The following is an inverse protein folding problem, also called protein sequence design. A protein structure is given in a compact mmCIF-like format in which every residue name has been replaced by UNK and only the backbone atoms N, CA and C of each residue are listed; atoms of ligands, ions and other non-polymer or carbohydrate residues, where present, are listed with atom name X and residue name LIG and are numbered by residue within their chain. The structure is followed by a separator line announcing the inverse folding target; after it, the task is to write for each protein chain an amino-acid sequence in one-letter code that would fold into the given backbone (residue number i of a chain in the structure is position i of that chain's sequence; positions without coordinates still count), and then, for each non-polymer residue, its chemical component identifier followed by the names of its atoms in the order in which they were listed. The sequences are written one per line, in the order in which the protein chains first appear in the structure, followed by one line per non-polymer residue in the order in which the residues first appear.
data_IF_674017576241
#
_entry.id   IF_674017576241
#
_cell.length_a   1.000
_cell.length_b   1.000
_cell.length_c   1.000
_cell.angle_alpha   90.00
_cell.angle_beta   90.00
_cell.angle_gamma   90.00
#
_symmetry.space_group_name_H-M   'P 1'
#
loop_
_entity.id
_entity.type
_entity.pdbx_description
1 polymer ?
#
# COMPACT_ATOMS: atom_id res chain seq x y z
N UNK A 1 -0.96 -17.41 27.05
CA UNK A 1 -1.64 -16.68 27.13
C UNK A 1 -2.16 -16.33 25.49
N UNK A 2 -2.98 -16.89 24.78
CA UNK A 2 -3.43 -16.11 23.41
C UNK A 2 -3.54 -15.10 23.47
N UNK A 3 -2.65 -14.19 22.75
CA UNK A 3 -2.81 -12.49 22.67
C UNK A 3 -4.53 -12.81 21.87
N UNK A 4 -5.29 -11.64 23.36
CA UNK A 4 -6.62 -11.29 23.48
C UNK A 4 -6.90 -10.58 22.62
N UNK A 5 -5.58 -9.72 21.67
CA UNK A 5 -5.93 -8.31 21.03
C UNK A 5 -6.46 -8.97 19.63
N UNK A 6 -6.35 -10.36 19.06
CA UNK A 6 -6.95 -10.48 17.91
C UNK A 6 -8.22 -11.37 17.68
N UNK A 7 -8.98 -11.86 19.35
CA UNK A 7 -10.13 -12.74 19.65
C UNK A 7 -10.48 -12.34 18.51
N UNK A 8 -11.28 -11.22 17.88
CA UNK A 8 -12.24 -10.85 17.05
C UNK A 8 -12.50 -11.71 15.67
N UNK A 9 -10.72 -11.07 15.19
CA UNK A 9 -10.53 -11.48 13.63
C UNK A 9 -10.27 -13.22 14.01
N UNK A 10 -9.90 -13.92 14.84
CA UNK A 10 -9.28 -15.02 15.21
C UNK A 10 -10.96 -15.72 14.91
N UNK A 11 -11.95 -15.19 15.26
CA UNK A 11 -13.48 -15.91 15.20
C UNK A 11 -13.88 -15.61 13.81
N UNK A 12 -13.46 -14.37 13.08
CA UNK A 12 -13.57 -14.10 11.86
C UNK A 12 -13.12 -14.99 10.79
N UNK A 13 -11.48 -15.17 10.52
CA UNK A 13 -10.66 -15.71 9.85
C UNK A 13 -10.55 -17.41 10.05
N UNK A 14 -10.79 -18.01 11.49
CA UNK A 14 -10.44 -19.31 12.01
C UNK A 14 -9.07 -19.28 12.20
N UNK A 15 -8.65 -20.23 12.68
CA UNK A 15 -7.55 -20.56 13.15
C UNK A 15 -6.28 -20.65 12.16
N UNK A 16 -6.71 -21.41 10.81
CA UNK A 16 -5.96 -21.78 9.90
C UNK A 16 -5.63 -20.33 8.86
N UNK A 17 -6.87 -19.39 8.72
CA UNK A 17 -6.75 -17.99 8.53
C UNK A 17 -6.06 -17.35 9.33
N UNK A 18 -5.90 -16.97 10.32
CA UNK A 18 -5.21 -16.44 10.79
C UNK A 18 -3.48 -16.66 11.24
N UNK A 19 -3.20 -18.05 11.01
CA UNK A 19 -2.03 -18.59 10.89
C UNK A 19 -1.61 -17.96 9.14
N UNK A 20 -2.37 -17.97 8.60
CA UNK A 20 -1.62 -17.35 7.00
C UNK A 20 -1.66 -15.92 7.61
N UNK A 21 -2.45 -15.37 8.29
CA UNK A 21 -2.40 -13.43 8.34
C UNK A 21 -0.95 -13.56 9.36
N UNK A 22 -0.73 -14.44 9.92
CA UNK A 22 0.69 -14.20 10.89
C UNK A 22 1.85 -14.80 10.39
N UNK A 23 1.71 -15.50 9.07
CA UNK A 23 2.86 -15.96 8.32
C UNK A 23 3.20 -14.67 7.46
N UNK A 24 2.52 -14.28 7.11
CA UNK A 24 2.29 -13.19 5.39
C UNK A 24 3.57 -11.90 5.80
N UNK A 25 3.80 -11.60 4.93
CA UNK A 25 4.76 -10.66 4.76
C UNK A 25 4.56 -9.44 3.77
N UNK A 26 4.48 -8.06 4.10
CA UNK A 26 3.85 -7.14 2.85
C UNK A 26 4.56 -6.21 3.54
N UNK A 27 5.24 -5.84 2.43
CA UNK A 27 5.63 -4.58 1.91
C UNK A 27 4.50 -3.33 1.72
N UNK A 28 4.46 -1.71 2.36
CA UNK A 28 4.11 -0.91 2.25
C UNK A 28 5.57 0.51 2.20
N UNK A 29 5.39 0.75 1.19
CA UNK A 29 5.90 2.20 0.22
C UNK A 29 5.01 3.52 0.50
N UNK A 30 4.98 4.26 1.23
CA UNK A 30 4.71 5.77 1.33
C UNK A 30 3.35 5.59 2.40
N UNK A 31 3.91 5.68 3.50
CA UNK A 31 2.80 5.96 5.10
C UNK A 31 2.60 7.15 5.23
N UNK A 32 1.77 8.32 4.56
CA UNK A 32 0.90 9.28 4.07
C UNK A 32 -0.34 8.61 4.09
N UNK A 33 -1.54 9.95 3.65
CA UNK A 33 -2.90 9.79 4.16
C UNK A 33 -3.37 8.80 3.07
N UNK A 34 -3.24 7.66 2.74
CA UNK A 34 -3.36 6.33 2.38
C UNK A 34 -3.00 5.42 2.97
N UNK A 35 -1.49 5.03 3.05
CA UNK A 35 -0.61 4.52 3.39
C UNK A 35 -0.56 4.71 5.10
N UNK A 36 -0.79 5.23 5.60
CA UNK A 36 -1.03 4.76 7.07
C UNK A 36 -2.23 4.21 7.84
N UNK A 37 -2.83 4.37 6.67
CA UNK A 37 -4.61 3.93 7.27
C UNK A 37 -4.19 2.04 7.14
N UNK A 38 -3.43 1.73 5.89
CA UNK A 38 -3.33 0.90 5.13
C UNK A 38 -2.14 -0.17 6.60
N UNK A 39 -1.33 0.36 6.98
CA UNK A 39 -0.59 0.12 8.35
C UNK A 39 -1.47 -0.26 9.34
N UNK A 40 -2.16 0.84 9.93
CA UNK A 40 -3.11 0.62 10.89
C UNK A 40 -4.05 -0.70 11.03
N UNK A 41 -4.64 -0.60 9.41
CA UNK A 41 -5.65 -2.13 9.58
C UNK A 41 -4.80 -3.42 9.05
N UNK A 42 -3.73 -3.49 8.63
CA UNK A 42 -3.02 -4.52 8.94
C UNK A 42 -2.57 -5.19 9.80
N UNK A 43 -1.99 -3.99 10.84
CA UNK A 43 -1.65 -4.59 12.38
C UNK A 43 -2.65 -4.64 13.07
N UNK A 44 -3.79 -4.04 13.09
CA UNK A 44 -4.98 -4.34 13.79
C UNK A 44 -5.42 -5.81 13.18
N UNK A 45 -5.26 -6.01 11.98
CA UNK A 45 -5.76 -7.29 11.63
C UNK A 45 -5.02 -9.02 11.78
N UNK A 46 -3.65 -7.95 12.10
CA UNK A 46 -3.17 -9.69 12.70
C UNK A 46 -1.87 -9.96 11.76
N UNK A 47 -1.67 -8.92 10.54
CA UNK A 47 -0.62 -9.44 9.41
C UNK A 47 0.56 -9.80 10.14
N UNK A 48 1.58 -10.77 10.28
CA UNK A 48 2.81 -10.84 11.06
C UNK A 48 4.00 -10.00 10.76
N UNK A 49 4.10 -9.92 9.34
CA UNK A 49 5.57 -8.82 8.91
C UNK A 49 5.48 -7.98 7.92
N UNK A 50 5.43 -6.74 8.90
CA UNK A 50 4.69 -5.30 7.82
C UNK A 50 6.24 -4.79 8.14
N UNK A 51 6.67 -4.50 7.11
CA UNK A 51 7.62 -3.34 6.23
C UNK A 51 7.27 -2.18 5.61
N UNK A 52 7.32 -1.25 6.39
CA UNK A 52 7.43 0.31 5.94
C UNK A 52 8.09 1.19 5.61
N UNK A 53 8.20 1.87 3.84
CA UNK A 53 9.40 2.52 3.33
C UNK A 53 9.04 4.05 3.74
N UNK A 54 9.15 5.21 4.10
CA UNK A 54 9.05 6.16 3.68
C UNK A 54 10.22 7.57 3.62
N UNK A 55 10.29 8.65 3.51
CA UNK A 55 11.28 9.04 4.05
C UNK A 55 10.84 10.48 4.52
N UNK A 56 9.61 11.09 4.02
CA UNK A 56 9.43 12.20 5.00
C UNK A 56 8.89 12.25 6.93
N UNK A 57 9.30 13.82 7.15
CA UNK A 57 8.78 13.77 8.19
C UNK A 57 7.10 14.40 8.65
N UNK A 58 6.60 14.06 9.01
CA UNK A 58 5.50 14.71 9.38
C UNK A 58 5.50 16.46 9.61
N UNK A 59 4.15 17.30 8.43
CA UNK A 59 4.21 18.31 8.81
C UNK A 59 2.66 18.91 9.25
N UNK A 60 2.44 20.21 10.39
CA UNK A 60 1.66 20.32 10.90
C UNK A 60 0.36 19.93 9.72
N UNK A 61 -0.14 20.13 8.50
CA UNK A 61 -0.84 20.02 6.91
C UNK A 61 -1.04 18.26 6.68
N UNK A 62 0.05 17.89 8.29
CA UNK A 62 -0.46 16.13 7.59
C UNK A 62 -2.01 15.73 8.29
N UNK A 63 -1.72 16.71 9.95
CA UNK A 63 -2.93 16.43 10.87
C UNK A 63 -4.59 16.37 10.15
N UNK A 64 -5.06 16.52 8.66
CA UNK A 64 -6.06 16.58 8.54
C UNK A 64 -5.89 15.46 7.48
N UNK A 65 -5.23 14.02 7.74
CA UNK A 65 -5.70 12.79 7.27
C UNK A 65 -4.66 11.51 7.49
N UNK A 66 -3.31 12.14 8.09
CA UNK A 66 -2.44 10.95 8.40
C UNK A 66 -2.55 10.52 9.69
N UNK A 67 -2.51 9.01 10.39
CA UNK A 67 -1.90 8.74 11.47
C UNK A 67 -0.88 9.15 12.00
N UNK A 68 -0.13 9.44 13.05
CA UNK A 68 0.71 9.87 13.63
C UNK A 68 0.99 11.35 13.68
N UNK A 69 0.30 12.05 12.92
CA UNK A 69 0.74 13.61 12.16
C UNK A 69 0.53 14.29 13.82
N UNK A 70 -0.43 14.14 14.47
CA UNK A 70 -0.29 14.82 15.94
C UNK A 70 0.78 14.95 16.47
N UNK A 71 0.98 13.70 16.86
CA UNK A 71 2.00 13.18 18.05
C UNK A 71 3.12 13.42 17.44
N UNK A 72 3.71 13.50 16.31
CA UNK A 72 5.47 12.98 15.32
C UNK A 72 5.61 14.82 14.38
N UNK A 73 4.81 15.61 14.60
CA UNK A 73 4.96 16.65 13.73
C UNK A 73 6.88 16.83 13.83
N UNK A 74 7.37 17.31 12.86
CA UNK A 74 8.60 17.27 12.54
C UNK A 74 9.97 16.14 12.58
N UNK A 75 9.17 14.76 13.01
CA UNK A 75 9.59 13.36 13.09
C UNK A 75 9.52 12.78 11.77
N UNK A 76 10.50 11.94 11.54
CA UNK A 76 10.06 10.72 10.56
C UNK A 76 8.88 9.89 10.89
N UNK A 77 8.31 10.16 9.23
CA UNK A 77 7.08 9.37 9.82
C UNK A 77 7.34 7.53 10.07
N UNK A 78 8.39 7.05 9.57
CA UNK A 78 8.68 5.52 9.83
C UNK A 78 9.21 5.61 11.03
N UNK A 79 9.27 6.59 11.95
CA UNK A 79 10.17 6.47 13.46
C UNK A 79 8.80 6.45 14.00
N UNK A 80 7.77 7.37 14.21
CA UNK A 80 6.51 7.37 14.92
C UNK A 80 5.75 6.23 14.51
N UNK A 81 5.54 5.93 13.39
CA UNK A 81 4.97 5.04 13.59
C UNK A 81 5.42 3.36 13.57
N UNK A 82 6.72 3.14 13.95
CA UNK A 82 7.19 2.33 14.67
C UNK A 82 7.33 2.22 16.09
N UNK A 83 7.15 3.39 16.40
CA UNK A 83 6.78 3.85 17.94
C UNK A 83 5.53 3.09 18.35
N UNK A 84 4.69 3.71 17.73
CA UNK A 84 2.75 3.25 17.47
C UNK A 84 2.62 1.68 17.35
N UNK A 85 3.33 0.86 16.60
CA UNK A 85 3.30 -0.17 16.31
C UNK A 85 4.52 -1.06 16.16
N UNK A 86 4.65 -1.43 17.43
CA UNK A 86 5.68 -2.58 17.78
C UNK A 86 5.86 -3.62 17.38
N UNK A 87 7.20 -4.14 16.67
CA UNK A 87 7.58 -5.19 16.08
C UNK A 87 7.07 -5.27 14.56
N UNK A 88 6.78 -3.68 13.49
CA UNK A 88 6.91 -3.53 12.41
C UNK A 88 8.20 -3.30 12.15
N UNK A 89 8.83 -3.27 10.85
CA UNK A 89 10.42 -3.05 10.27
C UNK A 89 10.14 -1.57 9.52
N UNK A 90 10.63 -0.94 9.94
CA UNK A 90 10.49 0.68 9.53
C UNK A 90 12.12 1.13 8.89
N UNK A 91 11.53 1.51 7.36
CA UNK A 91 13.10 1.79 6.65
C UNK A 91 12.53 3.45 6.16
N UNK A 92 13.63 4.61 6.85
CA UNK A 92 13.72 5.68 6.47
C UNK A 92 14.51 5.61 5.16
N UNK A 93 13.97 5.95 3.91
CA UNK A 93 14.64 5.80 2.44
C UNK A 93 13.40 6.46 1.75
N UNK A 94 13.97 7.22 0.92
CA UNK A 94 13.59 8.23 -0.20
C UNK A 94 13.27 7.17 -1.30
N UNK A 95 12.09 6.51 -2.30
CA UNK A 95 12.04 5.64 -2.87
C UNK A 95 11.76 6.00 -4.27
N UNK A 96 12.84 5.48 -4.62
CA UNK A 96 13.57 6.22 -6.17
C UNK A 96 13.97 5.31 -7.37
N UNK A 97 14.50 5.33 -8.05
CA UNK A 97 14.36 4.88 -8.74
C UNK A 97 15.68 3.59 -8.88
N UNK A 98 16.62 3.94 -7.99
CA UNK A 98 18.21 3.64 -7.07
C UNK A 98 17.72 2.46 -6.27
N UNK A 99 16.65 2.90 -5.29
CA UNK A 99 16.38 2.02 -4.48
C UNK A 99 15.39 0.91 -4.76
N UNK A 100 14.71 1.00 -5.92
CA UNK A 100 13.38 0.12 -6.52
C UNK A 100 14.80 -0.55 -7.51
N UNK A 101 15.70 -0.90 -8.11
CA UNK A 101 16.98 -1.29 -8.74
C UNK A 101 17.36 -2.25 -7.86
N UNK A 102 17.83 -1.99 -6.35
CA UNK A 102 18.24 -2.89 -5.19
C UNK A 102 17.67 -3.38 -4.37
N UNK A 103 16.38 -2.89 -4.13
CA UNK A 103 15.96 -3.89 -3.37
C UNK A 103 15.01 -4.61 -3.68
N UNK A 104 15.57 -5.91 -2.51
CA UNK A 104 14.33 -7.12 -3.12
C UNK A 104 13.10 -7.32 -2.40
N UNK A 105 12.09 -7.18 -3.56
CA UNK A 105 11.26 -7.54 -3.34
C UNK A 105 10.73 -8.75 -3.04
N UNK A 106 11.34 -10.03 -3.36
CA UNK A 106 10.92 -11.29 -3.75
C UNK A 106 11.14 -12.07 -1.98
N UNK A 107 11.60 -11.27 -1.02
CA UNK A 107 11.43 -11.54 0.47
C UNK A 107 9.78 -11.05 1.19
N UNK A 108 8.95 -10.22 -0.28
CA UNK A 108 7.47 -9.96 0.18
C UNK A 108 6.58 -10.62 -0.12
N UNK A 109 5.49 -11.24 0.03
CA UNK A 109 4.18 -11.70 -0.61
C UNK A 109 3.56 -10.72 -1.13
N UNK A 110 3.78 -9.31 -0.63
CA UNK A 110 2.17 -8.61 -1.09
C UNK A 110 3.29 -7.03 -1.12
N UNK A 111 3.50 -6.09 -2.11
CA UNK A 111 3.91 -4.69 -1.98
C UNK A 111 2.53 -3.96 -2.40
N UNK A 112 2.51 -3.00 -1.31
CA UNK A 112 1.14 -2.26 -1.41
C UNK A 112 2.26 -0.73 -2.05
N UNK A 113 1.72 -0.24 -2.72
CA UNK A 113 2.54 1.27 -3.04
C UNK A 113 0.91 2.15 -2.91
N UNK A 114 1.71 2.83 -1.66
CA UNK A 114 0.79 4.24 -1.35
C UNK A 114 1.92 5.41 -1.67
N UNK A 115 2.89 5.45 -2.96
CA UNK A 115 3.70 6.68 -2.98
C UNK A 115 2.48 7.70 -3.81
N UNK A 116 3.17 8.63 -4.06
CA UNK A 116 2.67 10.08 -4.44
C UNK A 116 3.21 10.35 -5.89
N UNK A 117 4.33 10.39 -5.78
CA UNK A 117 5.70 10.41 -7.31
C UNK A 117 5.32 9.23 -7.94
N UNK A 118 4.61 9.71 -9.44
CA UNK A 118 4.28 8.94 -10.78
C UNK A 118 5.67 8.27 -10.97
N UNK A 119 6.66 9.24 -11.18
CA UNK A 119 7.81 7.88 -11.45
C UNK A 119 8.43 7.25 -11.10
N UNK A 120 8.39 7.02 -9.24
CA UNK A 120 8.74 5.90 -8.50
C UNK A 120 7.91 4.88 -8.68
N UNK A 121 6.21 5.15 -8.92
CA UNK A 121 5.10 3.94 -9.33
C UNK A 121 5.34 3.52 -10.72
N UNK A 122 6.16 3.80 -11.89
CA UNK A 122 5.92 3.45 -12.91
C UNK A 122 7.62 2.19 -12.81
N UNK A 123 8.16 2.81 -12.15
CA UNK A 123 9.74 2.21 -11.90
C UNK A 123 9.44 1.30 -10.81
N UNK A 124 8.43 1.28 -9.98
CA UNK A 124 8.11 -0.11 -9.03
C UNK A 124 7.54 -1.10 -9.76
N UNK A 125 6.54 -0.47 -10.64
CA UNK A 125 5.58 -1.83 -11.38
C UNK A 125 6.61 -2.21 -12.63
N UNK A 126 7.34 -1.47 -13.37
CA UNK A 126 8.21 -2.14 -14.19
C UNK A 126 9.67 -3.16 -13.17
N UNK A 127 9.71 -2.94 -12.32
CA UNK A 127 10.73 -3.86 -11.44
C UNK A 127 9.96 -4.94 -11.89
N UNK A 128 8.57 -4.83 -10.60
CA UNK A 128 7.34 -6.17 -10.08
C UNK A 128 7.29 -6.87 -11.41
N UNK A 129 7.32 -6.48 -12.60
CA UNK A 129 6.77 -6.75 -13.70
C UNK A 129 7.76 -7.66 -14.77
N UNK A 130 8.84 -7.12 -14.48
CA UNK A 130 9.80 -7.20 -15.48
C UNK A 130 11.06 -8.30 -14.60
N UNK A 131 11.00 -8.63 -13.42
CA UNK A 131 11.59 -9.93 -12.70
C UNK A 131 11.49 -10.94 -13.97
N UNK A 132 12.82 -12.02 -13.64
CA UNK A 132 12.05 -12.81 -14.69
C UNK A 132 11.43 -13.84 -14.52
N UNK A 133 10.08 -14.14 -15.04
CA UNK A 133 9.08 -14.99 -14.92
C UNK A 133 9.93 -16.68 -14.74
N UNK A 134 10.14 -17.44 -14.28
CA UNK A 134 10.66 -18.67 -13.76
C UNK A 134 10.05 -19.64 -14.91
N UNK A 135 10.97 -20.40 -15.35
CA UNK A 135 10.99 -21.66 -16.10
C UNK A 135 10.54 -22.61 -15.15
N UNK A 136 9.72 -23.52 -15.62
CA UNK A 136 8.86 -24.61 -14.84
C UNK A 136 9.74 -25.58 -13.56
N UNK A 137 11.18 -25.65 -13.13
CA UNK A 137 11.93 -26.30 -12.99
C UNK A 137 13.01 -26.42 -11.65
N UNK A 138 13.03 -24.96 -10.91
CA UNK A 138 13.66 -25.03 -9.57
C UNK A 138 13.09 -23.91 -8.59
N UNK A 139 12.70 -24.59 -7.33
CA UNK A 139 12.44 -24.01 -6.26
C UNK A 139 12.25 -22.37 -5.99
N UNK A 140 11.26 -22.06 -5.59
CA UNK A 140 10.42 -20.62 -6.84
C UNK A 140 10.69 -19.78 -5.70
N UNK A 141 11.23 -18.45 -6.47
CA UNK A 141 10.79 -16.94 -5.66
C UNK A 141 9.28 -16.37 -6.51
N UNK A 142 8.67 -16.45 -5.61
CA UNK A 142 7.22 -15.74 -5.80
C UNK A 142 6.82 -14.32 -5.79
N UNK A 143 6.69 -14.06 -6.84
CA UNK A 143 6.92 -12.46 -7.42
C UNK A 143 5.13 -12.04 -6.37
N UNK A 144 5.82 -10.73 -6.01
CA UNK A 144 5.22 -10.31 -4.72
C UNK A 144 3.34 -10.20 -5.43
N UNK A 145 2.47 -10.05 -4.94
CA UNK A 145 1.22 -9.43 -5.63
C UNK A 145 1.52 -8.19 -5.34
N UNK A 146 1.15 -6.76 -6.15
CA UNK A 146 1.28 -5.27 -6.05
C UNK A 146 -0.29 -5.02 -5.98
N UNK A 147 -0.66 -4.15 -5.01
CA UNK A 147 -1.81 -3.39 -5.19
C UNK A 147 -1.32 -2.04 -4.97
N UNK A 148 -2.03 -0.93 -5.63
CA UNK A 148 -1.18 0.04 -5.68
C UNK A 148 -2.76 1.19 -5.61
N UNK A 149 -2.53 2.54 -4.56
CA UNK A 149 -3.27 3.51 -4.13
C UNK A 149 -2.82 4.43 -5.88
N UNK A 150 -4.18 5.19 -6.36
CA UNK A 150 -4.13 5.92 -7.33
C UNK A 150 -4.59 7.56 -6.07
N UNK A 151 -4.87 8.66 -6.79
CA UNK A 151 -4.90 9.78 -6.03
C UNK A 151 -6.44 9.91 -5.16
N UNK A 152 -6.12 9.99 -4.58
CA UNK A 152 -7.36 10.04 -3.26
C UNK A 152 -7.64 11.39 -2.73
N UNK A 153 -7.10 12.85 -3.26
CA UNK A 153 -6.78 13.78 -2.96
C UNK A 153 -8.51 14.57 -4.15
N UNK A 154 -8.65 15.65 -3.07
CA UNK A 154 -9.74 16.20 -3.85
C UNK A 154 -11.20 15.42 -3.97
N UNK A 155 -11.41 14.69 -3.38
CA UNK A 155 -12.32 13.74 -3.83
C UNK A 155 -13.38 14.24 -2.07
N UNK A 156 -14.48 13.74 -2.30
CA UNK A 156 -15.09 13.58 -0.88
C UNK A 156 -16.08 12.41 -0.83
N UNK A 157 -16.66 11.34 -1.66
CA UNK A 157 -16.93 10.71 -1.07
C UNK A 157 -16.71 9.20 -1.81
N UNK A 158 -16.33 8.32 -0.37
CA UNK A 158 -15.24 7.19 -0.43
C UNK A 158 -16.35 6.37 -0.53
N UNK A 159 -17.18 6.22 -1.26
CA UNK A 159 -18.53 5.30 -1.66
C UNK A 159 -18.16 4.99 -3.33
N UNK A 160 -17.15 5.58 -4.13
CA UNK A 160 -17.62 5.77 -5.21
C UNK A 160 -16.10 5.14 -5.23
N UNK A 161 -14.91 4.45 -4.37
CA UNK A 161 -13.34 3.90 -4.45
C UNK A 161 -14.16 2.44 -5.24
N UNK A 162 -13.46 2.70 -5.91
CA UNK A 162 -13.03 1.22 -7.13
C UNK A 162 -12.25 0.05 -6.85
N UNK A 163 -11.62 -1.13 -7.32
CA UNK A 163 -10.82 -1.72 -7.23
C UNK A 163 -10.62 -2.74 -8.18
N UNK A 164 -9.79 -2.35 -9.11
CA UNK A 164 -10.06 -3.07 -10.72
C UNK A 164 -7.86 -2.93 -11.50
N UNK A 165 -7.89 -3.95 -12.10
CA UNK A 165 -7.17 -3.85 -13.18
C UNK A 165 -6.11 -2.28 -13.72
N UNK A 166 -5.05 -2.35 -13.33
CA UNK A 166 -4.85 -0.60 -13.63
C UNK A 166 -5.23 -0.33 -14.87
N UNK A 167 -5.46 -1.05 -16.22
CA UNK A 167 -5.82 -0.63 -17.43
C UNK A 167 -7.06 -0.91 -17.49
N UNK A 168 -8.10 -0.90 -16.23
CA UNK A 168 -10.12 -0.69 -16.40
C UNK A 168 -9.97 0.50 -15.88
N UNK A 169 -9.16 1.25 -15.02
CA UNK A 169 -9.57 2.54 -13.84
C UNK A 169 -9.71 3.58 -15.10
N UNK A 170 -10.33 4.48 -14.51
CA UNK A 170 -11.22 5.60 -14.92
C UNK A 170 -11.20 6.96 -14.39
N UNK A 171 -11.99 8.21 -15.29
CA UNK A 171 -12.48 9.34 -13.99
C UNK A 171 -10.96 9.39 -13.16
N UNK A 172 -10.45 8.81 -12.85
CA UNK A 172 -9.15 9.34 -12.20
C UNK A 172 -7.79 9.71 -12.88
N UNK A 173 -7.84 11.33 -12.98
CA UNK A 173 -6.69 11.87 -13.60
C UNK A 173 -4.84 11.46 -13.17
N UNK A 174 -4.88 11.06 -11.73
CA UNK A 174 -3.57 10.63 -11.32
C UNK A 174 -3.83 8.93 -12.29
N UNK A 175 -4.64 8.03 -12.20
CA UNK A 175 -4.02 6.94 -12.79
C UNK A 175 -4.40 7.09 -14.09
N UNK A 176 -4.94 8.12 -15.11
CA UNK A 176 -4.46 8.34 -16.18
C UNK A 176 -3.10 8.75 -16.31
N UNK A 177 -2.78 9.19 -15.98
CA UNK A 177 -1.28 10.36 -16.04
C UNK A 177 -0.40 8.55 -16.06
N UNK A 178 -0.34 7.69 -14.83
CA UNK A 178 -0.02 6.70 -14.85
C UNK A 178 0.08 5.88 -15.20
N UNK A 179 -0.98 5.33 -16.26
CA UNK A 179 -1.13 4.45 -17.35
C UNK A 179 -0.23 5.44 -18.82
N UNK A 180 -0.54 6.47 -18.99
CA UNK A 180 0.00 7.23 -19.92
C UNK A 180 1.63 6.83 -19.74
N UNK A 181 2.37 7.00 -18.57
CA UNK A 181 3.64 7.10 -18.02
C UNK A 181 3.90 5.07 -18.08
N UNK A 182 3.35 4.28 -17.98
CA UNK A 182 2.92 2.61 -18.22
C UNK A 182 3.60 2.26 -19.57
N UNK A 183 2.31 2.96 -20.49
CA UNK A 183 2.54 2.87 -21.94
C UNK A 183 3.80 3.15 -22.52
N UNK A 184 4.26 4.84 -22.24
CA UNK A 184 5.71 5.15 -22.75
C UNK A 184 6.97 4.16 -22.01
N UNK A 185 6.82 3.68 -21.10
CA UNK A 185 8.07 2.94 -20.68
C UNK A 185 7.63 1.23 -20.90
N UNK A 186 7.04 1.60 -22.09
CA UNK A 186 6.95 -0.47 -22.87
C UNK A 186 6.44 -1.17 -21.48
N UNK A 187 5.21 -0.74 -20.83
CA UNK A 187 4.81 -2.11 -19.68
C UNK A 187 3.76 -2.87 -20.33
N UNK A 188 3.83 -4.26 -20.58
CA UNK A 188 3.17 -5.01 -20.51
C UNK A 188 2.20 -5.61 -19.64
N UNK A 189 2.17 -5.66 -18.87
CA UNK A 189 2.03 -6.17 -16.88
C UNK A 189 0.34 -5.59 -16.41
N UNK A 190 -0.12 -6.23 -15.80
CA UNK A 190 -0.94 -5.90 -15.06
C UNK A 190 -0.88 -5.84 -13.51
N UNK A 191 -2.11 -4.93 -13.08
CA UNK A 191 -1.60 -5.22 -11.20
C UNK A 191 -3.02 -4.33 -10.92
N UNK A 192 -3.00 -4.79 -9.41
CA UNK A 192 -5.02 -4.06 -9.40
C UNK A 192 -4.40 -2.86 -8.70
N UNK A 193 -5.55 -1.90 -8.92
CA UNK A 193 -5.58 -0.51 -8.58
C UNK A 193 -6.66 0.22 -7.52
N UNK A 194 -6.47 0.58 -6.50
CA UNK A 194 -7.78 1.45 -5.88
C UNK A 194 -7.71 2.89 -6.87
N UNK A 195 -8.72 3.27 -6.86
CA UNK A 195 -8.78 4.57 -7.61
C UNK A 195 -10.56 5.07 -7.68
N UNK A 196 -10.69 6.02 -8.10
CA UNK A 196 -12.10 6.47 -7.42
C UNK A 196 -12.24 7.05 -8.88
N UNK A 197 -13.54 7.33 -9.94
CA UNK A 197 -14.33 7.97 -10.69
C UNK A 197 -14.28 9.33 -10.44
N UNK A 198 -14.72 9.54 -9.37
CA UNK A 198 -15.33 11.14 -8.68
C UNK A 198 -14.37 12.23 -8.93
N UNK A 199 -15.03 13.48 -9.73
CA UNK A 199 -14.67 14.24 -10.42
C UNK A 199 -14.12 15.22 -9.18
N UNK A 200 -13.01 15.72 -9.32
CA UNK A 200 -12.34 16.52 -8.16
C UNK A 200 -13.19 17.70 -7.69
N UNK A 201 -13.14 18.02 -6.53
CA UNK A 201 -14.33 19.08 -5.93
C UNK A 201 -13.58 20.06 -5.59
N UNK A 202 -12.23 20.40 -5.76
CA UNK A 202 -11.04 21.54 -5.85
C UNK A 202 -10.21 21.63 -7.12
N UNK A 203 -9.29 22.87 -7.09
CA UNK A 203 -8.14 23.20 -7.94
C UNK A 203 -7.06 22.93 -7.21
N UNK A 204 -7.03 23.16 -6.12
CA UNK A 204 -5.70 23.22 -4.94
C UNK A 204 -5.46 21.03 -4.04
N UNK A 205 -4.46 20.73 -3.92
CA UNK A 205 -4.27 19.28 -3.06
C UNK A 205 -5.34 19.59 -1.61
N UNK A 206 -6.41 19.82 -2.21
CA UNK A 206 -8.02 19.13 -0.88
C UNK A 206 -7.65 17.89 -0.37
N UNK A 207 -8.26 17.34 0.81
CA UNK A 207 -7.91 16.62 1.13
C UNK A 207 -9.24 16.31 2.03
N UNK A 208 -9.51 14.78 2.25
CA UNK A 208 -10.86 14.29 3.04
C UNK A 208 -10.22 13.13 3.92
N UNK A 209 -10.16 13.00 5.07
CA UNK A 209 -9.63 11.79 5.81
C UNK A 209 -10.69 10.65 5.58
N UNK A 210 -11.82 10.57 5.28
CA UNK A 210 -12.91 9.54 5.14
C UNK A 210 -12.50 9.18 4.01
N UNK A 211 -12.05 9.87 2.65
CA UNK A 211 -11.65 9.27 1.37
C UNK A 211 -10.33 8.62 1.65
N UNK A 212 -9.26 9.46 2.01
CA UNK A 212 -7.80 8.61 2.06
C UNK A 212 -7.42 7.83 2.75
N UNK A 213 -8.66 7.63 3.78
CA UNK A 213 -8.43 6.26 4.70
C UNK A 213 -9.25 5.29 4.31
N UNK A 214 -10.30 5.81 3.15
CA UNK A 214 -10.82 4.81 2.81
C UNK A 214 -10.13 3.58 1.24
N UNK A 215 -9.40 4.70 0.97
CA UNK A 215 -8.37 4.23 0.11
C UNK A 215 -7.58 3.08 0.58
N UNK A 216 -7.06 3.46 1.53
CA UNK A 216 -6.37 2.80 2.21
C UNK A 216 -6.33 1.36 3.14
N UNK A 217 -7.51 1.61 3.72
CA UNK A 217 -8.90 0.53 4.07
C UNK A 217 -9.31 -0.78 3.07
N UNK A 218 -9.78 -0.13 1.41
CA UNK A 218 -9.89 -0.79 0.53
C UNK A 218 -8.59 -2.00 0.09
N UNK A 219 -7.20 -1.14 0.08
CA UNK A 219 -5.82 -1.96 -0.28
C UNK A 219 -5.27 -2.85 0.71
N UNK A 220 -6.17 -2.38 2.16
CA UNK A 220 -5.71 -3.18 3.18
C UNK A 220 -6.89 -4.71 3.23
N UNK A 221 -8.20 -4.20 2.49
CA UNK A 221 -8.84 -5.59 2.58
C UNK A 221 -8.31 -6.73 1.29
N UNK A 222 -8.04 -5.51 0.33
CA UNK A 222 -7.53 -6.70 -0.87
C UNK A 222 -6.05 -7.76 -0.46
N UNK A 223 -5.17 -7.09 0.38
CA UNK A 223 -4.21 -7.35 0.35
C UNK A 223 -4.75 -9.04 2.09
N UNK A 224 -5.18 -8.39 2.54
CA UNK A 224 -6.41 -9.89 3.49
C UNK A 224 -6.82 -10.65 2.67
N UNK A 225 -7.68 -10.17 1.72
CA UNK A 225 -8.66 -11.33 1.16
C UNK A 225 -7.43 -12.42 0.10
N UNK A 226 -6.36 -11.55 -0.43
CA UNK A 226 -4.45 -12.38 -1.00
C UNK A 226 -4.30 -13.39 0.10
N UNK A 227 -4.04 -12.91 0.96
CA UNK A 227 -3.46 -13.91 2.33
C UNK A 227 -4.27 -14.78 2.52
N UNK A 228 -5.43 -14.77 2.64
CA UNK A 228 -6.72 -15.80 3.19
C UNK A 228 -6.70 -16.70 1.94
N UNK A 229 -6.76 -16.49 0.79
CA UNK A 229 -7.02 -17.25 -0.34
C UNK A 229 -5.52 -18.37 -0.70
N UNK A 230 -4.61 -17.94 -0.55
CA UNK A 230 -3.40 -18.48 -0.46
C UNK A 230 -3.87 -20.12 0.04
N UNK A 231 -3.75 -21.35 -0.36
CA UNK A 231 -3.50 -22.77 -0.34
C UNK A 231 -2.23 -22.88 1.12
#
# INVERSE_FOLDING_TARGET
MQNKRFARTLLLVKEEGFQKLQNASVLLLGVGGVGSFVLDCLYRTGVGKICIVDYDSFDITNQNRQIGAFEGVGRKKVEVLGEKYPGILSMDSKITQEFIDTFDFSAYDIVIDAIDDINAKIALAMKIANQPKKSKKSESLKMPHLLVSTGSAKKLDPSKIQFAPIWKSYGDKFARKFREGLKKQGFKGDFMVAFSPEEPKCKELGSFCGVTASFGLRLASEAVALILRKE
#
